data_IF_975082836776
#
_entry.id   IF_975082836776
#
_cell.length_a   1.000
_cell.length_b   1.000
_cell.length_c   1.000
_cell.angle_alpha   90.00
_cell.angle_beta   90.00
_cell.angle_gamma   90.00
#
_symmetry.space_group_name_H-M   'P 1'
#
loop_
_entity.id
_entity.type
_entity.pdbx_description
1 polymer ?
#
# COMPACT_ATOMS: atom_id res chain seq x y z
N UNK A 1 21.39 1.16 3.96
CA UNK A 1 20.09 0.71 4.06
C UNK A 1 19.36 0.42 3.14
N UNK A 2 19.00 -0.69 2.75
CA UNK A 2 18.17 -1.04 1.32
C UNK A 2 17.00 -0.58 1.63
N UNK A 3 16.23 0.23 0.40
CA UNK A 3 14.96 1.18 0.13
C UNK A 3 14.53 0.72 -0.96
N UNK A 4 12.95 0.01 -0.57
CA UNK A 4 12.11 -0.41 -1.54
C UNK A 4 10.82 0.07 -1.29
N UNK A 5 10.05 0.93 -2.66
CA UNK A 5 8.70 1.17 -2.33
C UNK A 5 8.09 0.31 -3.86
N UNK A 6 7.14 -0.55 -2.96
CA UNK A 6 6.04 -1.51 -3.50
C UNK A 6 4.82 -0.67 -3.88
N UNK A 7 4.69 -0.61 -5.09
CA UNK A 7 3.60 -0.03 -5.67
C UNK A 7 2.71 -1.31 -6.07
N UNK A 8 1.49 -1.08 -5.75
CA UNK A 8 0.58 -2.24 -6.13
C UNK A 8 -0.17 -1.69 -6.49
N UNK A 9 -1.10 -2.21 -8.10
CA UNK A 9 -1.82 -2.22 -8.72
C UNK A 9 -3.23 -2.64 -9.03
N UNK A 10 -2.74 -4.45 -8.91
CA UNK A 10 -3.78 -5.21 -8.97
C UNK A 10 -4.79 -5.34 -7.72
N UNK A 11 -5.86 -5.83 -8.18
CA UNK A 11 -7.07 -5.52 -7.14
C UNK A 11 -6.83 -6.71 -6.81
N UNK A 12 -6.46 -8.42 -7.31
CA UNK A 12 -6.78 -9.31 -6.83
C UNK A 12 -5.90 -9.62 -5.46
N UNK A 13 -7.21 -10.11 -4.42
CA UNK A 13 -6.25 -10.53 -2.92
C UNK A 13 -5.24 -11.43 -3.23
N UNK A 14 -4.85 -12.33 -3.94
CA UNK A 14 -4.06 -13.42 -4.80
C UNK A 14 -2.11 -12.77 -5.16
N UNK A 15 -2.79 -11.62 -5.42
CA UNK A 15 -1.76 -10.81 -5.93
C UNK A 15 -1.27 -9.51 -4.85
N UNK A 16 -2.20 -9.42 -3.85
CA UNK A 16 -1.97 -8.32 -3.00
C UNK A 16 -1.30 -9.38 -1.64
N UNK A 17 -1.46 -10.28 -1.42
CA UNK A 17 -0.91 -10.84 -0.28
C UNK A 17 0.92 -10.64 -0.41
N UNK A 18 1.02 -10.68 -1.63
CA UNK A 18 2.48 -10.89 -1.89
C UNK A 18 2.99 -9.60 -1.76
N UNK A 19 2.25 -8.76 -1.53
CA UNK A 19 2.90 -7.52 -1.52
C UNK A 19 2.87 -7.33 -0.16
N UNK A 20 2.11 -7.65 0.63
CA UNK A 20 2.11 -7.58 2.40
C UNK A 20 3.45 -8.70 2.89
N UNK A 21 3.27 -10.05 2.37
CA UNK A 21 4.57 -10.47 2.76
C UNK A 21 5.97 -10.06 2.63
N UNK A 22 6.47 -9.44 1.15
CA UNK A 22 7.43 -9.34 0.86
C UNK A 22 7.74 -7.91 1.99
N UNK A 23 6.55 -6.90 2.10
CA UNK A 23 7.16 -5.81 2.85
C UNK A 23 7.56 -6.36 4.25
N UNK A 24 7.07 -7.05 4.92
CA UNK A 24 6.62 -7.89 5.80
C UNK A 24 8.12 -8.57 6.13
N UNK A 25 8.51 -9.07 5.99
CA UNK A 25 10.00 -9.83 5.29
C UNK A 25 10.95 -8.98 5.32
N UNK A 26 10.80 -7.94 4.73
CA UNK A 26 12.34 -6.89 3.69
C UNK A 26 12.38 -5.90 5.26
N UNK A 27 10.97 -6.11 6.02
CA UNK A 27 11.44 -4.67 7.14
C UNK A 27 11.68 -6.21 8.47
N UNK A 28 11.39 -7.33 8.35
CA UNK A 28 12.21 -7.84 9.96
C UNK A 28 14.03 -7.66 9.16
N UNK A 29 14.30 -8.18 7.78
CA UNK A 29 15.49 -8.40 7.16
C UNK A 29 16.10 -6.77 7.68
N UNK A 30 15.54 -5.71 8.11
CA UNK A 30 15.75 -4.32 8.19
C UNK A 30 16.07 -3.38 7.11
N UNK A 31 15.09 -3.71 6.34
CA UNK A 31 15.16 -2.48 4.95
C UNK A 31 14.15 -2.15 5.32
N UNK A 32 13.92 -0.74 4.57
CA UNK A 32 13.18 0.38 4.43
C UNK A 32 11.92 0.20 3.58
N UNK A 33 11.17 -0.88 3.76
CA UNK A 33 9.81 -0.69 2.42
C UNK A 33 8.65 -0.43 3.27
N UNK A 34 8.00 0.51 1.82
CA UNK A 34 7.30 1.14 1.92
C UNK A 34 6.19 0.84 0.84
N UNK A 35 4.51 0.49 1.45
CA UNK A 35 3.89 0.00 0.57
C UNK A 35 2.72 1.10 -0.17
N UNK A 36 2.51 1.14 -1.70
CA UNK A 36 1.72 2.34 -1.69
C UNK A 36 0.80 1.88 -2.67
N UNK A 37 -0.71 2.00 -2.62
CA UNK A 37 -1.15 1.14 -3.02
C UNK A 37 -2.35 1.98 -4.02
N UNK A 38 -2.03 1.66 -5.09
CA UNK A 38 -2.65 2.29 -6.40
C UNK A 38 -3.82 1.36 -7.64
N UNK A 39 -4.54 1.92 -8.17
CA UNK A 39 -5.56 1.44 -9.21
C UNK A 39 -6.09 0.68 -8.61
N UNK A 40 -6.72 -0.33 -9.39
CA UNK A 40 -7.44 -1.61 -8.52
C UNK A 40 -7.24 -1.98 -7.49
N UNK A 41 -6.25 -1.75 -7.04
CA UNK A 41 -6.15 -2.48 -5.68
C UNK A 41 -6.67 -1.48 -4.13
N UNK A 42 -6.89 -0.43 -4.51
CA UNK A 42 -7.16 0.52 -3.61
C UNK A 42 -8.90 0.26 -3.34
N UNK A 43 -9.40 -1.09 -3.91
CA UNK A 43 -10.82 -1.47 -3.96
C UNK A 43 -11.15 -2.18 -2.25
N UNK A 44 -9.66 -2.84 -2.12
CA UNK A 44 -9.27 -3.67 -1.08
C UNK A 44 -9.43 -3.26 0.17
N UNK A 45 -9.16 -1.97 0.32
CA UNK A 45 -9.10 -1.00 1.95
C UNK A 45 -10.27 -1.38 2.48
N UNK A 46 -11.56 -0.99 2.09
CA UNK A 46 -12.71 -1.84 3.13
C UNK A 46 -12.42 -3.22 3.47
N UNK A 47 -12.07 -3.95 2.55
CA UNK A 47 -12.50 -5.63 2.72
C UNK A 47 -10.88 -5.95 3.72
N UNK A 48 -10.00 -5.52 3.72
CA UNK A 48 -8.91 -5.77 4.09
C UNK A 48 -8.97 -5.49 5.51
N UNK A 49 -9.50 -4.37 6.34
CA UNK A 49 -10.25 -4.18 7.21
C UNK A 49 -11.34 -5.17 7.86
N UNK A 50 -11.89 -5.86 7.61
CA UNK A 50 -12.45 -7.17 8.14
C UNK A 50 -11.95 -8.13 8.69
N UNK A 51 -12.39 -8.61 9.70
CA UNK A 51 -11.56 -9.58 10.72
C UNK A 51 -11.79 -10.83 10.05
N UNK A 52 -12.99 -10.74 9.16
CA UNK A 52 -13.06 -11.90 8.57
C UNK A 52 -12.21 -12.50 6.92
N UNK A 53 -11.76 -11.23 6.91
CA UNK A 53 -10.68 -11.31 5.56
C UNK A 53 -9.36 -12.61 5.70
N UNK A 54 -9.03 -13.22 5.07
CA UNK A 54 -7.82 -13.90 5.47
C UNK A 54 -6.84 -13.37 5.38
N UNK A 55 -6.62 -12.11 5.17
CA UNK A 55 -5.55 -11.07 4.66
C UNK A 55 -5.39 -10.21 6.01
N UNK A 56 -6.52 -10.04 6.86
CA UNK A 56 -6.35 -8.89 7.74
C UNK A 56 -5.09 -9.17 9.26
N UNK A 57 -4.99 -10.01 9.00
CA UNK A 57 -3.74 -10.35 10.46
C UNK A 57 -2.66 -9.75 9.39
N UNK A 58 -2.71 -9.44 8.29
CA UNK A 58 -1.05 -9.46 7.61
C UNK A 58 -1.25 -7.77 7.59
N UNK A 59 -2.70 -7.51 7.31
CA UNK A 59 -2.44 -5.67 6.65
C UNK A 59 -2.61 -4.99 7.64
N UNK A 60 -3.19 -5.60 9.07
CA UNK A 60 -3.27 -5.33 10.57
C UNK A 60 -1.65 -4.94 10.85
N UNK A 61 -0.61 -6.37 10.84
CA UNK A 61 0.81 -6.03 10.78
C UNK A 61 1.37 -5.34 10.05
N UNK A 62 0.86 -5.33 8.72
CA UNK A 62 1.59 -3.64 8.16
C UNK A 62 1.50 -2.47 8.21
N UNK A 63 0.23 -2.14 8.70
CA UNK A 63 0.14 -1.08 9.23
C UNK A 63 0.35 -0.79 10.75
N UNK A 64 0.26 -1.62 11.38
CA UNK A 64 1.15 -0.80 12.67
C UNK A 64 2.38 -1.07 12.54
N UNK A 65 3.04 -1.29 11.51
CA UNK A 65 5.13 -1.80 11.64
C UNK A 65 4.63 -0.30 10.44
N UNK A 66 3.97 0.17 10.33
CA UNK A 66 4.60 1.70 9.76
C UNK A 66 4.69 1.32 7.96
N UNK A 67 4.18 0.18 7.62
CA UNK A 67 4.79 -0.22 6.13
C UNK A 67 4.15 0.38 5.13
N UNK A 68 2.65 0.97 5.04
CA UNK A 68 1.89 1.23 4.42
C UNK A 68 1.96 2.86 4.41
N UNK A 69 2.55 3.47 3.16
CA UNK A 69 2.69 4.98 2.82
C UNK A 69 1.82 5.32 2.43
N UNK A 70 0.79 4.96 1.92
CA UNK A 70 -0.12 5.18 1.80
C UNK A 70 -0.87 4.94 0.60
N UNK A 71 -2.33 5.55 -0.47
CA UNK A 71 -2.84 4.97 -1.16
C UNK A 71 -3.69 6.48 -1.75
N UNK A 72 -3.47 5.98 -3.37
CA UNK A 72 -3.85 6.73 -4.48
C UNK A 72 -5.03 7.51 -4.30
N UNK A 73 -4.87 8.80 -3.99
CA UNK A 73 -6.51 9.99 -3.72
C UNK A 73 -7.62 9.26 -4.70
N UNK A 74 -6.96 9.43 -6.51
CA UNK A 74 -7.75 9.51 -7.27
C UNK A 74 -8.29 8.40 -7.34
N UNK A 75 -7.60 7.14 -7.47
CA UNK A 75 -8.21 5.76 -7.50
C UNK A 75 -9.16 5.33 -6.17
N UNK A 76 -8.48 6.07 -4.95
CA UNK A 76 -9.65 5.69 -3.95
C UNK A 76 -10.97 6.47 -4.39
N UNK A 77 -10.75 7.89 -4.76
CA UNK A 77 -12.06 7.98 -4.75
C UNK A 77 -12.95 7.36 -5.90
N UNK A 78 -12.10 6.96 -7.14
CA UNK A 78 -12.71 6.18 -8.53
C UNK A 78 -13.56 4.60 -7.78
N UNK A 79 -12.97 4.06 -7.09
CA UNK A 79 -13.53 2.90 -6.58
C UNK A 79 -14.39 3.10 -5.17
N UNK A 80 -14.57 4.31 -4.99
CA UNK A 80 -15.45 4.53 -3.83
C UNK A 80 -15.01 4.38 -2.37
N UNK A 81 -13.90 4.15 -1.90
CA UNK A 81 -13.15 3.87 -0.80
C UNK A 81 -12.29 4.81 -0.04
N UNK A 82 -12.56 5.81 -0.66
CA UNK A 82 -11.73 6.69 0.00
C UNK A 82 -12.07 7.13 1.53
N UNK A 83 -13.15 6.87 1.60
CA UNK A 83 -13.68 6.83 2.76
C UNK A 83 -12.94 6.01 4.29
N UNK A 84 -13.41 4.79 3.82
CA UNK A 84 -12.38 3.62 4.35
C UNK A 84 -10.92 3.73 4.68
N UNK A 85 -10.26 4.09 3.92
CA UNK A 85 -8.86 4.55 3.29
C UNK A 85 -8.37 6.10 4.64
N UNK A 86 -9.63 6.71 4.60
CA UNK A 86 -9.61 8.05 6.18
C UNK A 86 -9.66 7.48 7.29
N UNK A 87 -10.87 6.15 6.94
CA UNK A 87 -11.05 5.45 8.41
C UNK A 87 -9.85 5.22 9.11
N UNK A 88 -9.17 4.51 8.30
CA UNK A 88 -8.50 3.53 8.34
C UNK A 88 -6.88 4.10 9.17
N UNK A 89 -6.55 5.61 8.70
CA UNK A 89 -5.67 6.68 8.92
C UNK A 89 -4.76 6.27 7.81
N UNK A 90 -5.23 5.84 6.79
CA UNK A 90 -3.81 5.63 5.39
C UNK A 90 -4.10 7.24 4.56
N UNK A 91 -2.25 7.41 4.84
CA UNK A 91 -2.40 9.10 3.86
C UNK A 91 -2.83 8.86 2.17
N UNK A 92 -3.49 9.50 1.97
CA UNK A 92 -4.26 10.10 0.20
C UNK A 92 -2.84 10.69 -0.08
N UNK A 93 -2.20 10.29 -1.67
CA UNK A 93 -1.32 10.67 -1.73
C UNK A 93 -1.42 11.46 -3.55
N UNK A 94 -0.96 11.96 -3.79
CA UNK A 94 -1.57 12.93 -5.02
C UNK A 94 -0.64 14.05 -5.80
N UNK A 95 0.41 13.27 -5.89
CA UNK A 95 1.44 14.07 -6.21
C UNK A 95 1.52 14.51 -7.92
N UNK A 96 0.52 13.54 -8.54
CA UNK A 96 0.59 13.60 -10.23
C UNK A 96 -0.96 13.55 -10.29
N UNK A 97 -1.59 14.54 -10.52
CA UNK A 97 -3.34 15.03 -10.63
C UNK A 97 -3.75 13.68 -9.82
N UNK A 98 -3.98 13.74 -8.51
CA UNK A 98 -4.38 12.90 -7.87
C UNK A 98 -3.79 11.71 -7.87
N UNK A 99 -2.87 11.26 -8.05
CA UNK A 99 -2.33 9.72 -8.38
C UNK A 99 -0.27 10.23 -7.56
N UNK A 100 -0.13 9.18 -6.37
CA UNK A 100 1.14 8.99 -6.28
C UNK A 100 1.78 9.30 -7.78
N UNK A 101 3.42 9.58 -7.02
CA UNK A 101 4.57 9.53 -8.46
C UNK A 101 5.93 9.02 -7.82
N UNK A 102 6.13 7.87 -8.21
CA UNK A 102 7.48 6.83 -8.28
C UNK A 102 8.69 8.02 -8.41
N UNK A 103 8.84 9.62 -8.65
CA UNK A 103 9.89 10.31 -8.94
C UNK A 103 10.19 11.09 -6.99
N UNK A 104 9.84 11.22 -5.98
CA UNK A 104 9.93 11.15 -5.17
C UNK A 104 10.67 10.00 -4.26
N UNK A 105 9.97 8.88 -4.16
CA UNK A 105 10.28 7.49 -3.80
C UNK A 105 12.29 7.47 -4.71
N UNK A 106 12.19 7.61 -5.97
CA UNK A 106 13.26 7.26 -6.29
C UNK A 106 14.39 8.72 -5.97
N UNK A 107 13.97 10.23 -5.72
CA UNK A 107 14.87 10.68 -5.03
C UNK A 107 15.18 10.39 -3.82
N UNK A 108 14.47 9.96 -2.92
CA UNK A 108 14.54 9.46 -1.11
C UNK A 108 15.42 8.11 -1.69
N UNK A 109 15.82 7.73 -2.74
CA UNK A 109 16.81 6.01 -2.66
C UNK A 109 15.92 4.93 -2.58
N UNK A 110 14.63 4.75 -2.90
CA UNK A 110 14.04 3.85 -2.41
C UNK A 110 14.33 2.89 -4.21
N UNK A 111 14.34 2.15 -4.20
CA UNK A 111 14.21 1.11 -5.33
C UNK A 111 12.45 0.58 -5.70
N UNK A 112 11.92 0.76 -6.53
CA UNK A 112 10.62 0.89 -7.43
C UNK A 112 10.63 -0.85 -7.77
N UNK A 113 9.65 -1.45 -7.25
CA UNK A 113 8.90 -2.73 -7.32
C UNK A 113 6.99 -2.75 -7.39
N UNK A 114 6.73 -2.47 -8.99
CA UNK A 114 5.13 -3.11 -8.92
C UNK A 114 4.87 -4.58 -8.69
N UNK A 115 3.56 -4.42 -8.09
CA UNK A 115 2.57 -5.86 -8.38
C UNK A 115 1.57 -5.48 -8.87
#
# INVERSE_FOLDING_TARGET
MKKFALFVFNGDPMCFIHVLLNAIDMSEKGYDAKIIIEGAATKLIPELDKKSNPLHQLWKRARAEGLVEGVCKACSNKMETIGAAKTQGLPLLEDMLGHPGMARFRDAGFEIITF
#
